data_IF_841072134704
#
_entry.id   IF_841072134704
#
_cell.length_a   1.000
_cell.length_b   1.000
_cell.length_c   1.000
_cell.angle_alpha   90.00
_cell.angle_beta   90.00
_cell.angle_gamma   90.00
#
_symmetry.space_group_name_H-M   'P 1'
#
loop_
_entity.id
_entity.type
_entity.pdbx_description
1 polymer ?
#
# COMPACT_ATOMS: atom_id res chain seq x y z
N UNK A 1 -8.98 -12.43 0.37
CA UNK A 1 -9.53 -11.05 0.39
C UNK A 1 -8.74 -9.87 -0.26
N UNK A 2 -9.01 -8.64 -0.34
CA UNK A 2 -8.38 -7.93 -0.90
C UNK A 2 -8.88 -8.12 -2.55
N UNK A 3 -7.56 -8.17 -3.58
CA UNK A 3 -7.83 -8.51 -4.81
C UNK A 3 -7.34 -9.65 -5.15
N UNK A 4 -7.36 -10.88 -4.25
CA UNK A 4 -7.12 -12.33 -4.36
C UNK A 4 -8.06 -12.69 -5.89
N UNK A 5 -7.20 -13.99 -6.29
CA UNK A 5 -8.58 -14.27 -7.44
C UNK A 5 -9.76 -14.99 -7.50
N UNK A 6 -10.36 -15.45 -8.48
CA UNK A 6 -11.64 -15.13 -8.80
C UNK A 6 -12.07 -13.73 -7.88
N UNK A 7 -12.12 -12.57 -9.26
CA UNK A 7 -11.87 -11.42 -8.94
C UNK A 7 -13.28 -10.69 -8.72
N UNK A 8 -14.45 -11.57 -9.58
CA UNK A 8 -15.36 -10.85 -9.48
C UNK A 8 -16.53 -11.29 -8.15
N UNK A 9 -15.88 -12.25 -6.99
CA UNK A 9 -16.03 -12.31 -5.66
C UNK A 9 -15.32 -11.70 -4.72
N UNK A 10 -14.58 -10.83 -5.41
CA UNK A 10 -14.43 -9.63 -4.13
C UNK A 10 -15.30 -8.30 -3.88
N UNK A 11 -16.15 -8.10 -5.11
CA UNK A 11 -16.92 -6.70 -4.75
C UNK A 11 -18.28 -6.78 -4.97
N UNK A 12 -19.53 -6.46 -4.64
CA UNK A 12 -21.23 -6.60 -4.55
C UNK A 12 -21.16 -5.39 -6.08
N UNK A 13 -21.87 -5.63 -6.89
CA UNK A 13 -22.68 -5.49 -8.31
C UNK A 13 -22.39 -4.14 -8.47
N UNK A 14 -22.76 -3.26 -7.17
CA UNK A 14 -22.89 -1.94 -7.06
C UNK A 14 -21.39 -1.44 -7.61
N UNK A 15 -19.92 -2.40 -7.52
CA UNK A 15 -18.82 -1.98 -7.67
C UNK A 15 -18.63 -2.72 -9.24
N UNK A 16 -19.24 -3.27 -9.61
CA UNK A 16 -19.59 -3.76 -11.00
C UNK A 16 -19.33 -2.78 -11.90
N UNK A 17 -17.98 -1.87 -12.55
CA UNK A 17 -18.46 -0.60 -13.13
C UNK A 17 -17.46 -0.51 -14.61
N UNK A 18 -16.13 -1.76 -14.33
CA UNK A 18 -15.55 -1.90 -15.54
C UNK A 18 -16.37 -3.24 -16.06
N UNK A 19 -17.20 -2.70 -16.54
CA UNK A 19 -18.52 -4.62 -17.53
C UNK A 19 -18.24 -4.46 -18.87
N UNK A 20 -18.08 -3.60 -19.93
CA UNK A 20 -17.94 -4.13 -21.16
C UNK A 20 -16.61 -4.30 -21.47
N UNK A 21 -16.74 -5.40 -22.14
CA UNK A 21 -15.61 -6.98 -22.62
C UNK A 21 -15.44 -7.37 -23.87
N UNK A 22 -14.98 -7.07 -24.78
CA UNK A 22 -14.63 -7.74 -26.17
C UNK A 22 -14.25 -9.40 -25.84
N UNK A 23 -13.65 -9.97 -25.18
CA UNK A 23 -12.79 -11.30 -24.99
C UNK A 23 -12.42 -11.10 -23.23
N UNK A 24 -12.61 -13.15 -23.25
CA UNK A 24 -11.91 -13.16 -21.64
C UNK A 24 -11.18 -12.04 -20.58
N UNK A 25 -10.14 -11.86 -22.03
CA UNK A 25 -8.83 -11.21 -21.37
C UNK A 25 -9.65 -10.07 -20.73
N UNK A 26 -9.94 -9.24 -21.87
CA UNK A 26 -10.69 -7.82 -21.21
C UNK A 26 -11.97 -8.45 -19.98
N UNK A 27 -12.17 -9.17 -19.73
CA UNK A 27 -13.41 -9.41 -18.91
C UNK A 27 -12.80 -9.96 -17.48
N UNK A 28 -11.22 -10.37 -17.89
CA UNK A 28 -10.88 -10.76 -16.45
C UNK A 28 -9.90 -9.84 -15.91
N UNK A 29 -9.53 -8.19 -16.73
CA UNK A 29 -8.68 -7.11 -16.20
C UNK A 29 -9.91 -6.59 -15.47
N UNK A 30 -11.50 -6.23 -16.30
CA UNK A 30 -12.27 -5.21 -15.56
C UNK A 30 -12.61 -6.02 -14.43
N UNK A 31 -12.75 -7.55 -13.89
CA UNK A 31 -13.17 -8.10 -12.58
C UNK A 31 -12.02 -7.64 -11.74
N UNK A 32 -10.73 -8.25 -12.38
CA UNK A 32 -9.56 -7.12 -11.43
C UNK A 32 -9.90 -5.42 -11.15
N UNK A 33 -10.27 -4.29 -11.75
CA UNK A 33 -10.06 -3.54 -11.68
C UNK A 33 -11.35 -3.11 -10.78
N UNK A 34 -12.19 -3.92 -10.93
CA UNK A 34 -13.61 -3.87 -9.95
C UNK A 34 -13.19 -3.90 -8.36
N UNK A 35 -12.17 -4.89 -8.34
CA UNK A 35 -11.96 -5.53 -7.46
C UNK A 35 -10.73 -4.53 -6.39
N UNK A 36 -10.35 -4.11 -7.25
CA UNK A 36 -9.14 -2.83 -7.00
C UNK A 36 -10.27 -1.55 -6.53
N UNK A 37 -11.29 -1.36 -6.91
CA UNK A 37 -11.96 -0.10 -6.89
C UNK A 37 -12.64 -0.47 -5.34
N UNK A 38 -13.20 -1.89 -5.20
CA UNK A 38 -14.22 -2.35 -4.22
C UNK A 38 -12.83 -1.83 -3.00
N UNK A 39 -11.73 -2.36 -3.26
CA UNK A 39 -10.19 -2.64 -2.19
C UNK A 39 -10.30 -0.73 -1.74
N UNK A 40 -10.72 0.06 -2.92
CA UNK A 40 -10.05 1.62 -2.76
C UNK A 40 -11.26 1.61 -1.33
N UNK A 41 -12.45 1.61 -1.28
CA UNK A 41 -13.93 1.82 -0.76
C UNK A 41 -13.09 1.22 0.81
N UNK A 42 -13.11 0.16 0.53
CA UNK A 42 -12.88 -0.66 1.91
C UNK A 42 -11.98 0.46 2.82
N UNK A 43 -10.14 0.28 1.93
CA UNK A 43 -8.95 1.00 2.61
C UNK A 43 -9.64 2.52 3.20
N UNK A 44 -10.64 3.55 2.26
CA UNK A 44 -10.34 4.59 2.56
C UNK A 44 -11.56 4.80 3.91
N UNK A 45 -13.01 3.61 3.71
CA UNK A 45 -13.68 3.23 4.68
C UNK A 45 -12.94 3.38 6.10
N UNK A 46 -12.01 2.88 6.38
CA UNK A 46 -11.20 2.54 7.41
C UNK A 46 -10.52 3.67 7.77
N UNK A 47 -9.74 4.15 6.58
CA UNK A 47 -9.09 5.54 7.06
C UNK A 47 -10.02 7.35 7.23
N UNK A 48 -11.17 6.53 6.94
CA UNK A 48 -12.18 7.40 7.08
C UNK A 48 -12.83 7.51 8.37
N UNK A 49 -13.01 6.46 9.20
CA UNK A 49 -13.46 5.86 10.35
C UNK A 49 -12.25 6.84 11.23
N UNK A 50 -10.95 6.34 10.88
CA UNK A 50 -9.81 6.66 12.10
C UNK A 50 -10.25 8.30 11.75
N UNK A 51 -9.89 9.01 10.74
CA UNK A 51 -10.06 10.32 10.76
C UNK A 51 -11.06 10.89 11.63
N UNK A 52 -12.31 10.09 11.32
CA UNK A 52 -13.40 10.58 12.46
C UNK A 52 -13.52 10.50 14.21
N UNK A 53 -12.59 9.78 14.61
CA UNK A 53 -12.25 9.19 15.77
C UNK A 53 -10.92 9.84 16.20
N UNK A 54 -10.03 10.90 15.18
CA UNK A 54 -8.88 11.42 15.81
C UNK A 54 -9.42 13.32 15.68
N UNK A 55 -10.45 13.64 15.41
CA UNK A 55 -11.34 15.12 15.04
C UNK A 55 -12.25 14.83 16.20
N UNK A 56 -12.80 13.72 16.65
CA UNK A 56 -13.21 13.75 17.69
C UNK A 56 -12.92 14.01 19.32
N UNK A 57 -11.48 13.46 19.40
CA UNK A 57 -10.25 13.21 20.30
C UNK A 57 -8.88 13.89 19.65
N UNK A 58 -8.90 15.16 19.72
CA UNK A 58 -8.03 15.86 19.09
C UNK A 58 -6.61 15.64 19.74
N UNK A 59 -6.99 15.48 20.85
CA UNK A 59 -4.91 14.69 21.70
C UNK A 59 -4.67 13.76 21.03
N UNK A 60 -5.26 12.29 20.40
CA UNK A 60 -5.06 11.52 19.81
C UNK A 60 -3.73 11.42 18.61
N UNK A 61 -3.07 11.20 19.20
CA UNK A 61 -1.34 11.12 17.87
C UNK A 61 -1.65 9.54 17.62
N UNK A 62 -1.72 9.91 15.87
CA UNK A 62 -2.12 8.42 15.22
C UNK A 62 -1.65 8.03 13.57
N UNK A 63 -0.64 6.97 13.27
CA UNK A 63 -0.03 6.78 12.35
C UNK A 63 -1.15 5.59 11.62
N UNK A 64 -1.38 5.14 10.31
CA UNK A 64 -1.74 4.08 9.70
C UNK A 64 -1.11 3.94 8.60
N UNK A 65 -0.69 2.86 8.04
CA UNK A 65 0.07 2.25 7.22
C UNK A 65 -0.75 1.23 6.29
N UNK A 66 -1.28 1.19 5.11
CA UNK A 66 -1.97 0.04 4.16
C UNK A 66 -0.68 -0.25 3.32
N UNK A 67 -0.55 -1.05 2.99
CA UNK A 67 0.44 -2.17 1.94
C UNK A 67 -0.43 -3.46 1.42
N UNK A 68 -0.10 -3.84 0.55
CA UNK A 68 -0.26 -5.46 0.06
C UNK A 68 0.67 -6.12 0.32
N UNK A 69 0.33 -7.66 0.47
CA UNK A 69 1.32 -8.36 0.56
C UNK A 69 2.09 -8.79 -0.70
N UNK A 70 1.52 -8.86 -2.26
CA UNK A 70 1.96 -8.98 -3.09
C UNK A 70 1.13 -8.45 -4.10
N UNK A 71 1.53 -8.24 -5.28
CA UNK A 71 0.97 -7.35 -6.21
C UNK A 71 0.57 -8.80 -7.31
N UNK A 72 -0.21 -8.42 -8.47
CA UNK A 72 -0.99 -9.68 -9.19
C UNK A 72 -0.63 -9.06 -10.37
N UNK A 73 0.02 -10.09 -11.72
CA UNK A 73 0.16 -9.60 -13.00
C UNK A 73 -1.68 -10.50 -13.55
N UNK A 74 -2.33 -9.81 -14.39
CA UNK A 74 -3.33 -9.74 -14.91
C UNK A 74 -3.28 -9.10 -16.41
N UNK A 75 -2.24 -9.80 -17.16
CA UNK A 75 -1.92 -9.59 -18.18
C UNK A 75 -1.01 -8.63 -18.82
N UNK A 76 -0.18 -7.53 -17.64
CA UNK A 76 0.29 -7.03 -17.70
C UNK A 76 1.10 -7.21 -18.63
N UNK A 77 2.06 -8.29 -18.22
CA UNK A 77 3.32 -9.04 -18.37
C UNK A 77 2.79 -10.48 -19.08
N UNK A 78 4.06 -11.04 -19.82
CA UNK A 78 3.78 -12.37 -20.27
C UNK A 78 2.17 -13.10 -20.74
N UNK A 79 1.38 -12.09 -21.15
CA UNK A 79 0.05 -12.64 -21.01
C UNK A 79 -0.75 -14.07 -20.72
N UNK A 80 -0.04 -13.90 -19.28
CA UNK A 80 -0.42 -14.88 -18.31
C UNK A 80 -1.55 -13.79 -17.20
N UNK A 81 -1.71 -15.04 -16.46
CA UNK A 81 -2.51 -14.13 -14.99
C UNK A 81 -2.37 -14.78 -13.82
N UNK A 82 -1.98 -14.29 -12.42
CA UNK A 82 -1.01 -14.59 -11.38
C UNK A 82 -0.08 -14.08 -10.41
N UNK A 83 0.38 -14.90 -9.45
CA UNK A 83 1.86 -14.44 -9.19
C UNK A 83 2.65 -15.77 -8.53
N UNK A 84 2.09 -17.00 -9.82
CA UNK A 84 3.57 -17.70 -9.91
C UNK A 84 4.63 -17.65 -9.73
N UNK A 85 5.90 -18.32 -9.17
CA UNK A 85 7.08 -18.33 -9.08
C UNK A 85 7.50 -18.86 -10.58
N UNK A 86 7.84 -17.86 -11.88
CA UNK A 86 8.00 -18.26 -12.91
C UNK A 86 9.68 -17.94 -13.07
N UNK A 87 10.21 -18.00 -14.02
CA UNK A 87 11.56 -17.85 -14.39
C UNK A 87 11.81 -16.40 -14.42
N UNK A 88 10.58 -15.71 -15.03
CA UNK A 88 10.24 -14.07 -15.19
C UNK A 88 10.01 -13.85 -13.97
N UNK A 89 10.05 -13.00 -13.45
CA UNK A 89 9.24 -12.85 -12.13
C UNK A 89 8.07 -10.85 -12.80
N UNK A 90 6.77 -11.22 -12.87
CA UNK A 90 6.90 -9.44 -13.61
C UNK A 90 6.53 -8.78 -12.68
N UNK A 91 6.88 -7.51 -13.01
CA UNK A 91 6.79 -6.26 -12.00
C UNK A 91 5.50 -6.17 -11.14
N UNK A 92 3.94 -6.54 -12.09
CA UNK A 92 2.98 -6.52 -11.23
C UNK A 92 2.83 -7.43 -10.62
N UNK A 93 3.53 -8.28 -9.93
CA UNK A 93 3.88 -9.06 -8.83
C UNK A 93 4.51 -8.53 -7.52
N UNK A 94 5.19 -7.67 -7.52
CA UNK A 94 5.79 -6.81 -6.77
C UNK A 94 5.74 -5.84 -6.29
N UNK A 95 5.23 -5.20 -7.31
CA UNK A 95 5.43 -3.28 -7.40
C UNK A 95 3.28 -3.51 -6.18
N UNK A 96 3.62 -2.92 -5.27
CA UNK A 96 2.28 -2.97 -4.75
C UNK A 96 1.84 -1.47 -4.19
N UNK A 97 0.73 -1.12 -3.78
CA UNK A 97 0.50 0.23 -3.00
C UNK A 97 1.20 0.39 -1.57
N UNK A 98 1.98 1.62 -1.30
CA UNK A 98 2.25 2.19 -0.11
C UNK A 98 1.58 3.22 0.48
N UNK A 99 0.62 3.30 1.39
CA UNK A 99 -0.01 4.55 2.07
C UNK A 99 0.23 4.62 3.40
N UNK A 100 0.52 6.25 3.65
CA UNK A 100 0.49 6.28 4.70
C UNK A 100 -0.73 7.43 4.94
N UNK A 101 -0.69 7.28 6.25
CA UNK A 101 -1.70 8.03 6.94
C UNK A 101 -1.52 8.87 8.03
N UNK A 102 -1.77 10.53 8.95
CA UNK A 102 -1.55 10.27 9.61
C UNK A 102 -2.46 11.62 10.36
N UNK A 103 -2.39 11.72 11.54
CA UNK A 103 -3.64 12.50 12.32
C UNK A 103 -3.08 14.01 12.04
N UNK A 104 -4.20 14.56 12.09
CA UNK A 104 -3.83 16.78 12.05
C UNK A 104 -2.71 17.13 13.77
N UNK A 105 -3.27 16.02 14.87
CA UNK A 105 -2.38 16.01 15.64
C UNK A 105 -0.79 15.52 15.65
N UNK A 106 -1.02 14.53 14.95
CA UNK A 106 1.15 13.84 14.39
C UNK A 106 1.33 14.82 13.75
N UNK A 107 0.58 15.70 13.04
CA UNK A 107 1.40 16.82 12.15
C UNK A 107 1.92 17.80 12.67
N UNK A 108 1.04 18.04 13.42
CA UNK A 108 1.41 19.52 14.45
C UNK A 108 2.22 19.06 15.08
N UNK A 109 3.37 17.95 15.73
CA UNK A 109 3.96 17.63 16.41
C UNK A 109 5.21 17.05 16.19
N UNK A 110 5.19 16.72 14.49
CA UNK A 110 6.41 16.22 13.77
C UNK A 110 6.46 16.82 12.75
N UNK A 111 6.42 17.74 12.37
CA UNK A 111 7.02 18.55 10.91
C UNK A 111 7.72 17.74 10.13
N UNK A 112 8.68 17.69 10.83
CA UNK A 112 10.38 17.76 10.18
C UNK A 112 9.93 15.89 10.06
N UNK A 113 9.13 15.31 10.50
CA UNK A 113 8.84 13.74 10.01
C UNK A 113 8.17 13.85 8.59
N UNK A 114 6.99 14.64 8.16
CA UNK A 114 6.14 15.00 7.05
C UNK A 114 7.25 15.48 6.41
N UNK A 115 8.18 16.16 6.73
CA UNK A 115 9.29 16.67 5.38
C UNK A 115 10.09 15.73 5.00
N UNK A 116 10.74 14.27 5.76
CA UNK A 116 10.63 13.30 5.01
C UNK A 116 10.16 12.53 4.15
N UNK A 117 8.87 11.64 5.27
CA UNK A 117 7.67 11.42 4.40
C UNK A 117 7.56 12.24 2.64
N UNK A 118 7.09 12.75 2.64
CA UNK A 118 6.71 13.94 1.37
C UNK A 118 8.16 13.68 0.66
N UNK A 119 9.47 13.91 0.65
CA UNK A 119 10.50 14.18 0.04
C UNK A 119 10.74 12.45 -0.14
N UNK A 120 10.76 11.61 0.60
CA UNK A 120 10.90 10.07 0.23
C UNK A 120 9.72 9.43 -0.97
N UNK A 121 8.64 9.94 -0.53
CA UNK A 121 7.58 9.72 -1.38
C UNK A 121 7.86 8.86 -2.35
N UNK A 122 8.52 9.21 -3.66
CA UNK A 122 8.90 8.50 -5.12
C UNK A 122 9.93 7.57 -4.79
N UNK A 123 10.46 7.80 -3.57
CA UNK A 123 11.83 6.41 -3.32
C UNK A 123 11.13 5.19 -3.37
N UNK A 124 11.91 4.26 -4.25
CA UNK A 124 12.06 3.41 -4.01
C UNK A 124 11.91 2.12 -2.51
N UNK A 125 10.89 1.45 -2.12
CA UNK A 125 11.19 1.01 -0.91
C UNK A 125 10.71 -0.89 -1.02
N UNK A 126 11.02 -1.67 0.32
CA UNK A 126 10.62 -2.72 -0.10
C UNK A 126 10.10 -3.22 1.35
N UNK A 127 9.32 -3.94 1.22
CA UNK A 127 8.76 -4.62 2.57
C UNK A 127 9.55 -5.45 3.62
N UNK A 128 11.04 -5.67 3.15
CA UNK A 128 11.64 -6.18 4.03
C UNK A 128 12.31 -4.99 5.18
N UNK A 129 11.83 -3.80 4.89
CA UNK A 129 12.36 -2.95 5.64
C UNK A 129 11.10 -2.07 6.66
N UNK A 130 10.30 -3.06 6.14
CA UNK A 130 8.56 -2.57 7.28
C UNK A 130 9.03 -2.22 8.54
N UNK A 131 9.55 -3.00 9.17
CA UNK A 131 10.28 -3.61 10.51
C UNK A 131 10.45 -2.08 10.86
N UNK A 132 11.53 -1.90 10.37
CA UNK A 132 12.19 -0.10 10.57
C UNK A 132 11.07 1.13 10.54
N UNK A 133 10.39 1.18 9.73
CA UNK A 133 9.73 1.70 9.08
C UNK A 133 8.60 2.11 10.63
N UNK A 134 8.18 0.69 10.82
CA UNK A 134 6.98 1.14 11.98
C UNK A 134 7.78 1.85 13.23
N UNK A 135 9.01 1.29 13.05
CA UNK A 135 9.22 1.63 14.69
C UNK A 135 9.69 3.32 14.64
N UNK A 136 10.13 3.54 13.40
CA UNK A 136 10.33 5.54 13.14
C UNK A 136 9.42 6.31 13.00
N UNK A 137 7.91 5.31 12.33
CA UNK A 137 6.73 6.71 11.99
C UNK A 137 6.11 6.70 13.49
N UNK A 138 6.20 6.02 14.21
CA UNK A 138 5.86 5.98 15.49
C UNK A 138 6.91 6.37 16.72
N UNK A 139 8.35 7.21 16.46
CA UNK A 139 9.00 7.63 17.22
C UNK A 139 9.25 6.60 18.18
N UNK A 140 9.78 4.72 17.96
CA UNK A 140 9.97 4.39 19.46
C UNK A 140 11.25 4.11 19.11
N UNK A 141 12.15 4.30 20.71
CA UNK A 141 13.49 3.70 20.54
C UNK A 141 13.51 2.27 20.38
N UNK A 142 14.61 1.93 19.72
CA UNK A 142 14.50 0.67 19.77
C UNK A 142 16.95 0.13 19.65
N UNK A 143 16.95 -0.85 20.19
CA UNK A 143 18.10 -1.03 20.06
C UNK A 143 18.66 -1.48 19.04
N UNK A 144 17.88 -2.21 17.80
CA UNK A 144 18.38 -3.02 16.71
C UNK A 144 17.50 -2.00 15.38
N UNK A 145 17.52 -0.59 15.84
CA UNK A 145 16.93 0.06 14.63
C UNK A 145 17.87 0.44 13.92
N UNK A 146 17.86 0.35 12.38
CA UNK A 146 18.49 0.84 11.50
C UNK A 146 18.02 2.03 10.78
N UNK A 147 18.41 2.99 11.29
CA UNK A 147 17.59 4.33 10.33
C UNK A 147 17.87 4.14 8.62
N UNK A 148 19.03 3.58 8.46
CA UNK A 148 19.24 3.77 6.93
C UNK A 148 17.64 3.12 6.12
N UNK A 149 17.18 1.57 6.82
CA UNK A 149 16.22 1.01 6.18
C UNK A 149 14.90 1.64 6.47
N UNK A 150 14.54 2.79 7.47
CA UNK A 150 13.68 3.56 7.48
C UNK A 150 12.89 4.42 6.47
N UNK A 151 12.36 4.29 5.57
CA UNK A 151 11.56 4.98 4.79
C UNK A 151 11.46 6.70 5.67
N UNK A 152 10.52 6.60 6.50
CA UNK A 152 11.16 7.48 6.95
C UNK A 152 11.80 8.56 7.94
N UNK A 153 12.93 7.67 7.76
CA UNK A 153 13.91 8.37 7.77
C UNK A 153 14.82 9.06 7.21
N UNK A 154 15.61 10.12 7.78
CA UNK A 154 16.75 11.20 6.56
C UNK A 154 17.91 9.96 6.23
N UNK A 155 18.35 8.90 6.88
CA UNK A 155 19.42 8.13 6.32
C UNK A 155 18.73 7.03 5.29
N UNK A 156 17.81 6.89 4.92
CA UNK A 156 17.39 6.48 4.20
C UNK A 156 18.08 6.33 3.11
N UNK A 157 18.26 4.70 2.75
CA UNK A 157 19.46 4.17 1.84
C UNK A 157 18.38 3.26 0.60
N UNK A 158 17.87 4.21 -0.38
CA UNK A 158 17.27 3.39 -1.22
C UNK A 158 17.88 2.63 -2.23
N UNK A 159 19.12 2.53 -2.33
CA UNK A 159 20.13 1.31 -3.11
C UNK A 159 20.26 0.22 -2.40
N UNK A 160 19.86 0.16 -1.52
CA UNK A 160 19.85 -1.39 -0.70
C UNK A 160 19.06 -2.74 -1.70
N UNK A 161 19.70 -3.43 -2.22
CA UNK A 161 19.22 -4.69 -2.98
C UNK A 161 18.73 -5.59 -1.89
N UNK A 162 17.69 -5.95 -2.09
CA UNK A 162 16.90 -7.35 -2.11
C UNK A 162 18.49 -8.38 -2.20
N UNK A 163 18.31 -9.41 -1.07
CA UNK A 163 19.49 -9.97 -1.04
C UNK A 163 19.27 -10.70 -2.09
#
# INVERSE_FOLDING_TARGET
MGSHSKYSKRYPMKYNKFNLAKNNKEKIINEYDNSILYNDFVVNSLLYIKKQYCIENHEVIATAIYFSDHGENVYDENDNVGHDYADVLPKANVEIPFIVWYSARYQSLYPNKLNIIYSNKNKPFITDNLFHAIIDINDITFKLFEPERSIFNKKYNSNRKRI
#
